data_IF_971558399176
#
_entry.id   IF_971558399176
#
_cell.length_a   1.000
_cell.length_b   1.000
_cell.length_c   1.000
_cell.angle_alpha   90.00
_cell.angle_beta   90.00
_cell.angle_gamma   90.00
#
_symmetry.space_group_name_H-M   'P 1'
#
loop_
_entity.id
_entity.type
_entity.pdbx_description
1 polymer ?
#
# COMPACT_ATOMS: atom_id res chain seq x y z
N UNK A 1 17.29 -5.54 8.30
CA UNK A 1 16.84 -6.94 7.23
C UNK A 1 15.44 -6.56 6.30
N UNK A 2 15.46 -6.97 4.81
CA UNK A 2 14.36 -7.05 4.38
C UNK A 2 12.88 -7.87 4.85
N UNK A 3 11.50 -7.53 5.25
CA UNK A 3 10.63 -7.77 5.87
C UNK A 3 10.41 -8.64 4.29
N UNK A 4 9.97 -9.90 5.41
CA UNK A 4 9.31 -11.11 3.90
C UNK A 4 8.18 -10.99 3.27
N UNK A 5 7.96 -11.02 2.39
CA UNK A 5 6.60 -10.92 1.46
C UNK A 5 5.91 -12.37 1.68
N UNK A 6 4.97 -11.26 2.51
CA UNK A 6 3.31 -12.04 3.08
C UNK A 6 2.23 -11.87 1.97
N UNK A 7 2.38 -13.09 1.20
CA UNK A 7 1.51 -13.11 0.23
C UNK A 7 0.06 -13.15 0.11
N UNK A 8 -0.79 -12.79 -0.63
CA UNK A 8 -2.36 -13.15 -0.24
C UNK A 8 -2.96 -14.34 -0.36
N UNK A 9 -2.32 -15.03 -1.02
CA UNK A 9 -2.34 -16.58 -0.81
C UNK A 9 -1.93 -17.46 0.55
N UNK A 10 -1.38 -16.52 0.80
CA UNK A 10 -1.02 -17.34 2.27
C UNK A 10 -1.97 -16.73 3.69
N UNK A 11 -2.43 -15.55 3.64
CA UNK A 11 -2.56 -14.19 4.15
C UNK A 11 -4.15 -14.53 4.11
N UNK A 12 -4.83 -14.28 2.65
CA UNK A 12 -6.23 -14.46 2.15
C UNK A 12 -6.52 -12.76 2.12
N UNK A 13 -5.77 -11.96 2.46
CA UNK A 13 -6.20 -10.34 2.78
C UNK A 13 -5.98 -10.08 1.10
N UNK A 14 -6.75 -9.15 0.59
CA UNK A 14 -7.28 -9.03 -0.35
C UNK A 14 -6.85 -7.09 -0.80
N UNK A 15 -6.22 -6.29 -1.51
CA UNK A 15 -6.18 -5.03 -1.53
C UNK A 15 -7.42 -4.69 -1.96
N UNK A 16 -8.40 -4.12 -1.62
CA UNK A 16 -9.70 -3.90 -1.29
C UNK A 16 -9.56 -2.63 -0.84
N UNK A 17 -10.55 -1.41 -1.23
CA UNK A 17 -10.54 0.08 -0.49
C UNK A 17 -10.08 0.24 0.81
N UNK A 18 -9.06 1.36 0.89
CA UNK A 18 -8.53 0.67 2.49
C UNK A 18 -7.71 0.34 2.99
N UNK A 19 -7.35 -0.58 2.20
CA UNK A 19 -5.83 -1.60 2.65
C UNK A 19 -4.94 -0.96 2.49
N UNK A 20 -4.03 -0.93 3.64
CA UNK A 20 -2.75 -0.87 3.95
C UNK A 20 -1.53 -1.92 3.10
N UNK A 21 -0.92 -2.19 3.09
CA UNK A 21 -0.17 -2.74 2.28
C UNK A 21 1.36 -2.38 2.08
N UNK A 22 2.57 -3.23 1.88
CA UNK A 22 3.80 -2.82 2.26
C UNK A 22 4.75 -3.02 0.89
N UNK A 23 5.15 -0.93 0.11
CA UNK A 23 5.96 -1.36 -0.80
C UNK A 23 7.04 -2.22 -0.94
N UNK A 24 7.38 -2.25 -2.45
CA UNK A 24 8.62 -3.48 -2.46
C UNK A 24 8.99 -2.75 -3.68
N UNK A 25 10.53 -3.70 -3.90
CA UNK A 25 10.83 -3.17 -5.46
C UNK A 25 11.13 -4.96 -6.06
N UNK A 26 11.58 -5.43 -5.45
CA UNK A 26 11.74 -7.30 -5.30
C UNK A 26 11.00 -8.16 -4.69
N UNK A 27 10.61 -9.11 -5.24
CA UNK A 27 10.33 -10.32 -4.02
C UNK A 27 10.60 -10.14 -2.60
N UNK A 28 9.89 -10.10 -1.89
CA UNK A 28 10.55 -10.46 -0.41
C UNK A 28 12.11 -9.39 0.02
N UNK A 29 11.83 -7.94 -0.77
CA UNK A 29 12.07 -6.42 -0.58
C UNK A 29 11.69 -5.51 0.15
N UNK A 30 10.83 -5.69 1.10
CA UNK A 30 10.17 -4.44 1.56
C UNK A 30 10.69 -4.04 2.60
N UNK A 31 10.90 -3.01 3.30
CA UNK A 31 11.87 -2.30 4.27
C UNK A 31 10.57 -1.12 4.88
N UNK A 32 10.46 0.11 4.89
CA UNK A 32 9.62 0.75 5.70
C UNK A 32 8.96 1.42 4.80
N UNK A 33 8.80 1.40 3.45
CA UNK A 33 7.63 1.86 2.60
C UNK A 33 6.58 1.46 2.63
N UNK A 34 5.27 2.01 2.73
CA UNK A 34 3.91 1.35 2.83
C UNK A 34 3.29 2.89 1.47
N UNK A 35 1.72 1.87 1.17
CA UNK A 35 0.84 2.60 0.17
C UNK A 35 -0.61 2.25 0.95
N UNK A 36 -1.23 2.87 0.61
CA UNK A 36 -2.88 2.65 1.27
C UNK A 36 -3.72 2.45 -0.65
N UNK A 37 -4.61 1.53 -0.51
CA UNK A 37 -5.21 1.32 -1.41
C UNK A 37 -6.67 2.44 -1.80
N UNK A 38 -6.61 3.34 -2.84
CA UNK A 38 -7.97 4.04 -2.72
C UNK A 38 -8.85 3.15 -4.15
N UNK A 39 -9.84 2.81 -3.81
CA UNK A 39 -10.38 1.76 -4.83
C UNK A 39 -10.15 0.27 -4.48
N UNK A 40 -10.71 -0.81 -4.97
CA UNK A 40 -10.32 -2.15 -5.61
C UNK A 40 -8.81 -2.17 -6.15
N UNK A 41 -8.15 -2.60 -5.83
CA UNK A 41 -6.61 -2.79 -6.81
C UNK A 41 -6.17 -4.29 -7.36
N UNK A 42 -6.84 -5.51 -7.25
CA UNK A 42 -6.64 -6.85 -7.43
C UNK A 42 -5.44 -6.87 -8.35
N UNK A 43 -4.68 -6.26 -8.58
CA UNK A 43 -3.86 -6.28 -9.53
C UNK A 43 -2.05 -6.08 -8.91
N UNK A 44 -2.63 -5.98 -7.27
CA UNK A 44 -1.47 -5.89 -6.80
C UNK A 44 -1.89 -7.00 -5.99
N UNK A 45 -2.65 -8.26 -6.22
CA UNK A 45 -2.89 -9.03 -5.20
C UNK A 45 -1.85 -10.31 -5.86
N UNK A 46 -1.61 -11.61 -5.40
CA UNK A 46 -0.39 -12.41 -6.14
C UNK A 46 -1.13 -13.21 -7.01
N UNK A 47 -0.65 -13.61 -8.12
CA UNK A 47 -0.86 -13.41 -9.92
C UNK A 47 -1.57 -12.09 -10.61
N UNK A 48 -1.47 -10.83 -9.70
CA UNK A 48 -1.98 -9.62 -10.37
C UNK A 48 -0.69 -9.44 -11.20
N UNK A 49 -0.81 -8.09 -12.06
CA UNK A 49 0.21 -7.49 -13.27
C UNK A 49 0.90 -6.45 -13.27
N UNK A 50 0.89 -5.70 -11.37
CA UNK A 50 1.18 -4.58 -10.85
C UNK A 50 2.54 -4.86 -11.79
N UNK A 51 3.46 -5.86 -11.18
CA UNK A 51 4.82 -6.44 -11.25
C UNK A 51 5.18 -7.25 -11.90
N UNK A 52 5.79 -7.78 -12.78
CA UNK A 52 5.86 -8.89 -14.25
C UNK A 52 6.24 -9.90 -13.00
N UNK A 53 6.92 -10.41 -11.52
CA UNK A 53 7.21 -11.46 -10.99
C UNK A 53 5.97 -12.39 -10.92
N UNK A 54 4.66 -11.40 -10.44
CA UNK A 54 3.41 -12.09 -10.06
C UNK A 54 3.15 -12.45 -8.22
N UNK A 55 4.29 -11.62 -8.00
CA UNK A 55 4.18 -12.54 -6.48
C UNK A 55 2.97 -11.54 -5.79
N UNK A 56 2.53 -10.69 -6.30
CA UNK A 56 1.55 -9.35 -5.45
C UNK A 56 2.24 -8.33 -4.51
N UNK A 57 1.97 -7.95 -3.21
CA UNK A 57 2.09 -7.02 -2.15
C UNK A 57 1.79 -7.63 -0.92
N UNK A 58 1.70 -7.00 0.10
CA UNK A 58 1.58 -7.68 1.29
C UNK A 58 1.04 -6.68 2.04
N UNK A 59 -0.60 -7.23 1.91
CA UNK A 59 -1.79 -6.67 2.47
C UNK A 59 -1.66 -6.42 4.15
N UNK A 60 -1.18 -5.67 4.90
CA UNK A 60 -1.64 -5.85 6.13
C UNK A 60 -2.40 -5.33 7.44
N UNK A 61 -3.09 -4.65 6.75
CA UNK A 61 -3.89 -3.85 7.51
C UNK A 61 -5.41 -2.78 6.88
N UNK A 62 -6.31 -2.42 6.99
CA UNK A 62 -7.62 -1.56 7.09
C UNK A 62 -7.47 -0.23 7.36
N UNK A 63 -7.86 0.67 6.59
CA UNK A 63 -7.84 2.13 7.31
C UNK A 63 -9.91 1.79 7.78
N UNK A 64 -9.71 2.17 9.51
CA UNK A 64 -10.94 2.18 10.04
C UNK A 64 -11.58 3.21 9.93
N UNK A 65 -10.72 4.59 9.78
CA UNK A 65 -11.68 5.84 10.40
C UNK A 65 -10.75 6.86 9.67
N UNK A 66 -10.90 7.87 8.77
CA UNK A 66 -10.26 9.13 7.95
C UNK A 66 -10.28 8.52 6.07
N UNK A 67 -10.99 7.71 6.01
CA UNK A 67 -10.57 7.45 4.17
C UNK A 67 -11.30 9.18 3.91
N UNK A 68 -11.88 9.63 4.26
CA UNK A 68 -12.40 10.74 3.78
C UNK A 68 -10.55 12.05 3.56
N UNK A 69 -9.93 11.83 4.62
CA UNK A 69 -9.21 12.07 4.57
C UNK A 69 -7.75 11.42 3.55
N UNK A 70 -7.98 10.45 3.31
CA UNK A 70 -6.65 9.97 2.11
C UNK A 70 -7.28 9.76 0.60
N UNK A 71 -8.49 10.35 0.70
CA UNK A 71 -9.66 10.63 -0.44
C UNK A 71 -8.56 12.31 -0.65
N UNK A 72 -8.45 13.04 0.13
CA UNK A 72 -8.52 14.47 0.00
C UNK A 72 -6.74 14.19 -0.61
N UNK A 73 -6.05 13.50 0.21
CA UNK A 73 -4.79 13.56 -0.17
C UNK A 73 -4.59 13.18 -1.30
N UNK A 74 -5.10 12.22 -2.25
CA UNK A 74 -5.04 11.53 -3.72
C UNK A 74 -5.36 12.28 -4.72
N UNK A 75 -6.03 14.03 -3.96
CA UNK A 75 -6.47 14.91 -5.36
C UNK A 75 -5.29 16.14 -5.12
N UNK A 76 -4.64 15.90 -4.10
CA UNK A 76 -3.05 17.43 -3.97
C UNK A 76 -2.85 17.01 -5.57
N UNK A 77 -2.03 18.45 -5.47
CA UNK A 77 -0.96 18.72 -6.72
C UNK A 77 0.05 17.89 -6.37
N UNK A 78 0.18 17.23 -7.73
CA UNK A 78 1.96 16.29 -7.99
C UNK A 78 2.40 16.43 -9.02
N UNK A 79 3.79 16.44 -8.99
CA UNK A 79 4.60 16.19 -10.13
C UNK A 79 5.04 14.75 -10.22
N UNK A 80 4.43 13.75 -11.42
CA UNK A 80 5.07 12.53 -11.67
C UNK A 80 4.32 11.46 -10.56
N UNK A 81 4.86 11.65 -9.77
CA UNK A 81 4.22 10.50 -8.89
C UNK A 81 4.44 10.82 -7.69
N UNK A 82 4.36 12.11 -6.79
CA UNK A 82 5.12 12.38 -5.66
C UNK A 82 4.27 13.79 -5.59
N UNK A 83 3.31 14.33 -4.56
CA UNK A 83 3.01 15.01 -3.88
C UNK A 83 3.65 16.31 -3.80
N UNK A 84 2.70 17.65 -4.15
CA UNK A 84 4.08 18.81 -4.11
C UNK A 84 3.17 19.98 -3.74
N UNK A 85 3.01 20.20 -2.29
CA UNK A 85 4.07 19.29 -1.53
C UNK A 85 4.18 18.58 -1.14
N UNK A 86 4.78 17.89 -0.14
CA UNK A 86 4.85 16.60 0.14
C UNK A 86 3.91 16.27 1.24
N UNK A 87 3.09 15.51 2.27
CA UNK A 87 2.44 15.37 3.01
C UNK A 87 3.23 14.80 4.01
N UNK A 88 3.52 15.45 5.06
CA UNK A 88 4.15 14.42 6.40
C UNK A 88 3.40 13.81 7.30
N UNK A 89 3.46 12.51 7.59
CA UNK A 89 3.43 11.77 8.84
C UNK A 89 3.93 12.45 10.32
N UNK A 90 3.15 13.35 10.38
CA UNK A 90 3.48 14.12 11.51
C UNK A 90 3.93 13.15 12.89
N UNK A 91 2.91 12.27 13.07
CA UNK A 91 3.05 11.44 14.79
C UNK A 91 2.68 9.87 13.82
N UNK A 92 2.66 9.14 14.69
CA UNK A 92 2.31 7.32 14.39
C UNK A 92 2.38 7.13 16.40
N UNK A 93 1.28 6.36 16.64
CA UNK A 93 1.21 6.05 17.76
C UNK A 93 0.63 4.70 17.69
N UNK A 94 1.22 3.77 18.45
CA UNK A 94 0.44 2.46 18.98
C UNK A 94 -0.58 2.82 20.08
N UNK A 95 -1.94 2.60 19.70
CA UNK A 95 -3.15 2.62 20.48
C UNK A 95 -3.27 1.58 21.11
#
# INVERSE_FOLDING_TARGET
APIKLERTTLTGLKHIDGVISMGRFMPDSAKSSFFFCIGNQPELDYGGKRNPDGQGFAAFGVVIEGMDVMRAIQVEPYEEQRLTPPIEIISIRRV
#
